data_IF_835758917080
#
_entry.id   IF_835758917080
#
_cell.length_a   1.000
_cell.length_b   1.000
_cell.length_c   1.000
_cell.angle_alpha   90.00
_cell.angle_beta   90.00
_cell.angle_gamma   90.00
#
_symmetry.space_group_name_H-M   'P 1'
#
loop_
_entity.id
_entity.type
_entity.pdbx_description
1 polymer ?
#
# COMPACT_ATOMS: atom_id res chain seq x y z
N UNK A 1 2.67 -9.30 -32.81
CA UNK A 1 3.71 -9.95 -32.19
C UNK A 1 3.29 -10.53 -30.31
N UNK A 2 3.49 -9.28 -29.92
CA UNK A 2 2.81 -9.23 -28.33
C UNK A 2 1.51 -9.81 -28.14
N UNK A 3 0.73 -9.98 -28.91
CA UNK A 3 -0.86 -10.51 -28.35
C UNK A 3 -0.76 -12.21 -28.75
N UNK A 4 0.54 -12.85 -29.43
CA UNK A 4 0.81 -14.16 -29.80
C UNK A 4 1.33 -14.95 -28.24
N UNK A 5 1.32 -14.15 -27.29
CA UNK A 5 1.87 -14.55 -25.97
C UNK A 5 0.74 -15.62 -25.50
N UNK A 6 0.95 -16.77 -24.89
CA UNK A 6 -0.15 -17.50 -24.53
C UNK A 6 -0.54 -16.24 -22.90
N UNK A 7 -2.18 -16.94 -22.97
CA UNK A 7 -2.35 -16.42 -21.43
C UNK A 7 -1.85 -16.51 -20.00
N UNK A 8 -1.58 -17.88 -20.01
CA UNK A 8 -0.80 -18.89 -19.01
C UNK A 8 0.94 -18.55 -18.91
N UNK A 9 1.38 -17.66 -19.94
CA UNK A 9 2.81 -17.19 -19.89
C UNK A 9 2.79 -16.11 -19.37
N UNK A 10 1.89 -14.99 -19.84
CA UNK A 10 2.20 -13.60 -19.72
C UNK A 10 1.34 -13.77 -17.82
N UNK A 11 0.45 -14.30 -17.50
CA UNK A 11 -0.10 -14.18 -16.14
C UNK A 11 0.86 -15.12 -15.09
N UNK A 12 2.11 -16.17 -15.82
CA UNK A 12 2.70 -16.04 -14.47
C UNK A 12 4.42 -15.26 -14.60
N UNK A 13 4.33 -14.38 -15.98
CA UNK A 13 5.11 -13.32 -15.57
C UNK A 13 4.74 -12.14 -14.95
N UNK A 14 3.53 -12.03 -14.76
CA UNK A 14 2.51 -11.14 -13.83
C UNK A 14 3.00 -11.39 -12.76
N UNK A 15 2.51 -12.34 -12.13
CA UNK A 15 2.56 -13.34 -10.90
C UNK A 15 4.26 -12.89 -10.64
N UNK A 16 4.91 -13.66 -11.27
CA UNK A 16 6.75 -13.31 -10.71
C UNK A 16 6.99 -11.33 -10.69
N UNK A 17 6.53 -10.81 -11.35
CA UNK A 17 6.73 -9.39 -11.56
C UNK A 17 6.54 -8.86 -10.02
N UNK A 18 4.94 -8.87 -10.09
CA UNK A 18 4.18 -8.08 -8.87
C UNK A 18 5.05 -8.55 -7.68
N UNK A 19 5.22 -9.86 -7.73
CA UNK A 19 5.71 -10.86 -6.02
C UNK A 19 7.01 -10.41 -5.95
N UNK A 20 7.86 -10.10 -7.06
CA UNK A 20 9.47 -9.47 -7.13
C UNK A 20 9.07 -7.63 -6.35
N UNK A 21 8.54 -7.40 -6.93
CA UNK A 21 7.96 -5.70 -6.64
C UNK A 21 7.73 -5.50 -5.15
N UNK A 22 6.97 -6.56 -4.68
CA UNK A 22 6.26 -6.63 -3.22
C UNK A 22 7.69 -7.18 -1.87
N UNK A 23 8.42 -8.05 -2.59
CA UNK A 23 9.31 -8.66 -2.05
C UNK A 23 10.70 -7.88 -1.73
N UNK A 24 10.90 -6.51 -2.74
CA UNK A 24 11.95 -5.86 -2.92
C UNK A 24 11.42 -4.59 -1.33
N UNK A 25 10.24 -4.20 -1.48
CA UNK A 25 9.62 -3.45 -0.67
C UNK A 25 9.89 -3.87 1.21
N UNK A 26 9.90 -5.29 1.13
CA UNK A 26 10.28 -6.32 2.46
C UNK A 26 11.64 -5.62 2.49
N UNK A 27 12.46 -5.74 1.56
CA UNK A 27 14.16 -5.89 1.03
C UNK A 27 14.35 -4.71 1.98
N UNK A 28 13.99 -3.56 1.74
CA UNK A 28 14.20 -2.10 2.23
C UNK A 28 13.93 -2.00 3.50
N UNK A 29 12.57 -2.53 4.09
CA UNK A 29 12.46 -2.17 5.13
C UNK A 29 13.20 -3.22 6.37
N UNK A 30 14.00 -4.11 5.99
CA UNK A 30 14.84 -5.44 6.14
C UNK A 30 16.31 -4.63 6.12
N UNK A 31 16.88 -3.72 5.02
CA UNK A 31 17.97 -3.28 5.24
C UNK A 31 17.88 -1.86 5.71
N UNK A 32 16.96 -1.30 6.03
CA UNK A 32 16.99 -0.28 7.06
C UNK A 32 16.55 -0.89 8.91
N UNK A 33 16.47 -2.07 8.92
CA UNK A 33 16.45 -2.55 10.21
C UNK A 33 15.25 -2.06 11.06
N UNK A 34 14.16 -1.85 10.15
CA UNK A 34 12.58 -1.33 10.44
C UNK A 34 12.09 -2.96 11.34
N UNK A 35 12.06 -2.38 12.18
CA UNK A 35 11.29 -3.23 13.59
C UNK A 35 10.22 -2.99 13.36
N UNK A 36 9.20 -4.38 12.78
CA UNK A 36 7.70 -4.53 13.05
C UNK A 36 7.13 -5.09 14.41
N UNK A 37 7.93 -5.19 15.06
CA UNK A 37 7.33 -5.00 16.53
C UNK A 37 7.16 -4.07 17.37
N UNK A 38 7.86 -2.56 16.64
CA UNK A 38 7.44 -1.56 17.27
C UNK A 38 6.19 -1.19 17.33
N UNK A 39 5.22 -0.70 18.00
CA UNK A 39 3.89 -0.61 18.06
C UNK A 39 3.69 0.46 16.65
N UNK A 40 4.41 1.50 16.73
CA UNK A 40 4.33 2.55 15.41
C UNK A 40 4.17 1.91 14.48
N UNK A 41 5.28 1.16 14.42
CA UNK A 41 5.91 0.71 12.67
C UNK A 41 4.92 -0.49 12.58
N UNK A 42 4.22 -1.13 13.23
CA UNK A 42 3.44 -1.96 13.01
C UNK A 42 1.84 -1.13 12.96
N UNK A 43 1.57 0.12 13.63
CA UNK A 43 0.38 0.51 13.02
C UNK A 43 -0.19 0.93 11.86
N UNK A 44 1.24 1.79 11.48
CA UNK A 44 1.59 2.63 10.21
C UNK A 44 1.64 1.21 9.05
N UNK A 45 2.10 0.50 8.78
CA UNK A 45 2.45 -0.95 8.42
C UNK A 45 0.86 -1.18 8.42
N UNK A 46 0.33 -1.33 9.54
CA UNK A 46 -1.27 -2.17 9.62
C UNK A 46 -2.23 -1.53 8.40
N UNK A 47 -2.20 0.02 8.62
CA UNK A 47 -3.13 0.59 7.85
C UNK A 47 -2.88 0.78 6.70
N UNK A 48 -1.42 1.24 5.83
CA UNK A 48 -1.20 0.87 4.62
C UNK A 48 -1.89 -0.49 4.07
N UNK A 49 -2.06 -1.34 4.72
CA UNK A 49 -2.42 -2.79 4.01
C UNK A 49 -3.85 -2.62 4.22
N UNK A 50 -4.34 -2.75 5.11
CA UNK A 50 -5.62 -2.32 5.63
C UNK A 50 -6.72 -1.12 4.38
N UNK A 51 -5.78 0.00 3.95
CA UNK A 51 -6.49 0.85 3.16
C UNK A 51 -6.18 0.40 1.82
N UNK A 52 -4.54 0.17 1.64
CA UNK A 52 -4.33 -0.23 0.19
C UNK A 52 -4.79 -1.86 -0.48
N UNK A 53 -5.06 -3.00 0.49
CA UNK A 53 -5.32 -4.04 -0.51
C UNK A 53 -6.82 -4.00 -0.09
N UNK A 54 -7.27 -3.57 1.42
CA UNK A 54 -8.80 -3.27 1.59
C UNK A 54 -9.49 -2.69 0.60
N UNK A 55 -9.07 -1.86 1.00
CA UNK A 55 -9.24 -1.00 -0.33
C UNK A 55 -9.77 -0.81 -1.94
N UNK A 56 -8.36 -1.60 -2.34
CA UNK A 56 -8.62 -2.46 -3.60
C UNK A 56 -9.13 -3.51 -3.73
N UNK A 57 -10.44 -4.44 -3.39
CA UNK A 57 -10.93 -5.52 -2.81
C UNK A 57 -12.30 -4.68 -2.97
N UNK A 58 -12.02 -4.05 -1.55
CA UNK A 58 -13.73 -3.58 -1.26
C UNK A 58 -14.30 -2.77 -1.89
N UNK A 59 -14.01 -2.15 -3.25
CA UNK A 59 -14.59 -1.65 -3.77
C UNK A 59 -14.04 -1.29 -5.38
N UNK A 60 -15.08 -0.79 -6.20
CA UNK A 60 -15.04 -1.46 -7.30
C UNK A 60 -14.27 -0.24 -8.25
N UNK A 61 -13.57 -1.28 -8.86
CA UNK A 61 -11.60 -0.75 -9.95
C UNK A 61 -10.89 0.04 -8.66
N UNK A 62 -11.20 -0.43 -7.71
CA UNK A 62 -10.35 -0.10 -6.56
C UNK A 62 -9.95 1.55 -6.19
N UNK A 63 -11.00 2.11 -6.33
CA UNK A 63 -11.23 3.51 -5.82
C UNK A 63 -12.04 3.71 -4.85
N UNK A 64 -11.66 4.27 -3.74
CA UNK A 64 -12.10 4.75 -2.59
C UNK A 64 -13.25 5.83 -2.89
N UNK A 65 -14.46 5.55 -2.68
CA UNK A 65 -15.92 6.36 -2.20
C UNK A 65 -15.40 8.00 -1.32
N UNK A 66 -14.50 8.48 -1.84
CA UNK A 66 -13.69 9.75 -0.99
C UNK A 66 -14.40 11.01 -2.03
N UNK A 67 -15.89 11.51 -1.66
CA UNK A 67 -16.08 12.64 -2.44
C UNK A 67 -15.03 14.05 -2.48
N UNK A 68 -13.73 13.90 -2.26
CA UNK A 68 -12.55 15.29 -2.56
C UNK A 68 -11.86 14.50 -3.98
N UNK A 69 -11.46 16.05 -4.36
CA UNK A 69 -10.94 15.55 -5.62
C UNK A 69 -11.49 15.36 -6.70
N UNK A 70 -12.98 15.34 -6.90
CA UNK A 70 -13.85 14.86 -8.37
C UNK A 70 -13.71 15.61 -9.30
N UNK A 71 -13.03 16.63 -9.51
CA UNK A 71 -12.44 17.40 -10.68
C UNK A 71 -11.14 16.63 -11.32
N UNK A 72 -10.29 15.77 -10.34
CA UNK A 72 -9.35 15.08 -11.02
C UNK A 72 -9.05 13.59 -10.69
N UNK A 73 -10.00 13.39 -9.87
CA UNK A 73 -10.59 12.18 -10.12
C UNK A 73 -11.94 11.51 -10.07
N UNK A 74 -12.77 11.14 -11.32
CA UNK A 74 -13.91 11.36 -11.57
C UNK A 74 -14.54 9.76 -11.07
N UNK A 75 -13.56 9.17 -10.78
CA UNK A 75 -13.53 7.53 -10.09
C UNK A 75 -13.46 7.02 -8.41
N UNK A 76 -13.20 8.18 -8.03
CA UNK A 76 -12.75 8.24 -6.82
C UNK A 76 -11.20 7.96 -6.77
N UNK A 77 -11.07 7.99 -5.57
CA UNK A 77 -9.08 8.16 -5.08
C UNK A 77 -8.53 6.71 -5.55
N UNK A 78 -7.56 7.04 -5.73
CA UNK A 78 -6.30 5.49 -5.80
C UNK A 78 -6.16 4.61 -4.21
N UNK A 79 -7.06 3.33 -4.52
CA UNK A 79 -6.57 2.80 -3.02
C UNK A 79 -5.02 2.76 -2.67
N UNK A 80 -4.61 2.48 -3.13
CA UNK A 80 -3.01 2.51 -2.96
C UNK A 80 -2.22 3.88 -2.50
N UNK A 81 -3.01 4.70 -3.56
CA UNK A 81 -2.09 6.19 -3.14
C UNK A 81 -2.64 6.78 -1.83
N UNK A 82 -4.29 6.52 -1.50
CA UNK A 82 -4.93 6.79 0.09
C UNK A 82 -3.95 6.09 0.66
N UNK A 83 -3.86 4.59 0.68
CA UNK A 83 -2.93 4.39 1.81
C UNK A 83 -1.82 4.80 1.88
N UNK A 84 -1.15 5.17 1.22
CA UNK A 84 0.22 5.98 1.02
C UNK A 84 0.48 7.02 2.02
N UNK A 85 -0.63 7.78 1.28
CA UNK A 85 -0.87 9.38 2.04
C UNK A 85 -1.43 9.18 3.36
N UNK A 86 -2.26 8.23 3.89
CA UNK A 86 -2.66 8.08 4.89
C UNK A 86 -1.56 7.52 5.84
N UNK A 87 -0.64 6.73 5.30
CA UNK A 87 0.66 5.82 5.96
C UNK A 87 1.60 7.39 6.59
N UNK A 88 2.32 8.01 5.75
CA UNK A 88 2.50 9.34 6.17
C UNK A 88 2.10 9.79 7.05
N UNK A 89 0.64 10.13 7.36
CA UNK A 89 0.09 11.19 7.96
C UNK A 89 0.30 10.69 9.07
N UNK A 90 0.36 9.22 9.54
CA UNK A 90 -0.39 8.47 10.90
C UNK A 90 1.35 8.21 10.93
N UNK A 91 2.20 8.39 10.16
CA UNK A 91 3.68 8.17 10.36
C UNK A 91 4.43 9.59 11.18
N UNK A 92 3.76 10.84 10.75
CA UNK A 92 3.72 11.89 11.32
C UNK A 92 3.43 12.30 12.61
N UNK A 93 1.68 12.04 12.94
CA UNK A 93 1.21 11.99 13.92
C UNK A 93 1.96 11.00 15.01
N UNK A 94 2.55 10.28 14.65
CA UNK A 94 2.93 9.46 15.94
C UNK A 94 4.68 10.01 16.54
N UNK A 95 5.08 10.99 14.70
CA UNK A 95 6.27 11.60 15.21
C UNK A 95 6.11 13.15 16.17
N UNK A 96 5.11 13.73 16.59
CA UNK A 96 4.45 14.68 16.71
C UNK A 96 3.95 14.34 18.82
N UNK A 97 3.10 12.93 19.13
CA UNK A 97 2.73 12.27 19.81
C UNK A 97 3.56 11.39 19.53
N UNK A 98 4.52 10.79 20.88
CA UNK A 98 4.94 9.86 20.95
C UNK A 98 4.17 8.65 21.76
N UNK A 99 3.87 7.72 20.98
CA UNK A 99 2.99 6.56 22.07
C UNK A 99 3.74 6.40 23.17
N UNK A 100 3.03 6.26 24.60
CA UNK A 100 3.41 5.80 25.74
C UNK A 100 3.80 4.20 25.82
N UNK A 101 4.88 3.97 25.91
CA UNK A 101 5.25 2.61 25.77
C UNK A 101 6.35 2.21 24.94
N UNK A 102 7.02 3.47 24.00
CA UNK A 102 8.20 3.23 23.89
C UNK A 102 9.72 3.48 24.74
N UNK A 103 9.93 2.72 25.28
CA UNK A 103 11.26 2.76 26.27
C UNK A 103 12.28 2.10 24.69
#
# INVERSE_FOLDING_TARGET
>A
LMQTVPLAVSGGLAIYLFGAIGMQGIALMQEHKVSMFDPRNLAVGATIMVVGIGGNIGFDGGFLPIPILQGLFPSGLPAIATAAVLGILINAIFLIFKPAGSE
#
